data_IF_613570933488
#
_entry.id   IF_613570933488
#
_cell.length_a   1.000
_cell.length_b   1.000
_cell.length_c   1.000
_cell.angle_alpha   90.00
_cell.angle_beta   90.00
_cell.angle_gamma   90.00
#
_symmetry.space_group_name_H-M   'P 1'
#
loop_
_entity.id
_entity.type
_entity.pdbx_description
1 polymer ?
#
# COMPACT_ATOMS: atom_id res chain seq x y z
N UNK A 1 25.23 -6.73 27.98
CA UNK A 1 25.81 -6.55 26.87
C UNK A 1 25.91 -4.74 27.29
N UNK A 2 26.89 -3.71 27.52
CA UNK A 2 27.04 -2.28 27.65
C UNK A 2 27.14 -1.22 26.76
N UNK A 3 26.46 -0.62 26.89
CA UNK A 3 25.45 0.62 26.47
C UNK A 3 27.08 1.08 25.33
N UNK A 4 28.22 0.68 25.31
CA UNK A 4 29.24 0.98 24.38
C UNK A 4 29.36 0.04 23.11
N UNK A 5 29.17 -1.16 23.65
CA UNK A 5 28.84 -2.55 22.92
C UNK A 5 27.99 -2.34 21.49
N UNK A 6 26.57 -1.89 22.20
CA UNK A 6 25.94 -1.46 20.90
C UNK A 6 25.91 -0.60 20.49
N UNK A 7 26.64 0.67 20.88
CA UNK A 7 26.73 1.81 19.51
C UNK A 7 28.21 1.22 18.72
N UNK A 8 29.26 0.51 19.26
CA UNK A 8 30.00 -0.35 18.58
C UNK A 8 29.03 -0.87 16.85
N UNK A 9 28.64 -2.08 17.58
CA UNK A 9 27.59 -2.59 16.90
C UNK A 9 27.03 -1.71 15.69
N UNK A 10 26.21 -0.53 16.12
CA UNK A 10 25.66 0.24 15.00
C UNK A 10 26.55 0.91 14.48
N UNK A 11 27.43 1.15 14.60
CA UNK A 11 28.61 1.49 14.13
C UNK A 11 29.40 1.03 13.02
N UNK A 12 29.01 -0.22 13.25
CA UNK A 12 29.70 -1.65 12.35
C UNK A 12 29.55 -0.67 11.02
N UNK A 13 30.28 -1.03 10.01
CA UNK A 13 30.07 -0.60 8.31
C UNK A 13 28.94 -1.93 7.89
N UNK A 14 29.00 -3.13 8.15
CA UNK A 14 27.66 -4.19 7.93
C UNK A 14 26.59 -3.68 8.61
N UNK A 15 26.56 -3.46 9.86
CA UNK A 15 25.36 -3.21 10.44
C UNK A 15 24.88 -1.95 9.75
N UNK A 16 25.42 -0.85 9.60
CA UNK A 16 25.06 0.46 9.41
C UNK A 16 24.82 -0.29 7.77
N UNK A 17 25.14 -0.99 7.06
CA UNK A 17 24.81 -1.60 5.38
C UNK A 17 23.23 -2.08 5.75
N UNK A 18 23.19 -2.68 6.40
CA UNK A 18 22.01 -3.71 6.43
C UNK A 18 21.25 -2.86 7.04
N UNK A 19 21.32 -1.97 8.35
CA UNK A 19 20.44 -0.76 8.41
C UNK A 19 20.01 0.29 6.98
N UNK A 20 20.79 0.70 6.80
CA UNK A 20 20.98 1.26 5.21
C UNK A 20 20.11 0.55 3.93
N UNK A 21 20.50 -0.72 3.84
CA UNK A 21 19.64 -1.60 3.37
C UNK A 21 18.12 -1.72 3.10
N UNK A 22 18.01 -1.81 5.31
CA UNK A 22 16.73 -2.23 5.56
C UNK A 22 15.95 -0.13 5.43
N UNK A 23 16.83 0.65 5.46
CA UNK A 23 16.51 1.99 5.34
C UNK A 23 15.93 2.47 4.26
N UNK A 24 16.85 2.12 3.04
CA UNK A 24 16.77 1.91 1.83
C UNK A 24 15.40 1.35 1.32
N UNK A 25 14.53 1.65 2.02
CA UNK A 25 12.89 1.72 2.29
C UNK A 25 12.70 2.31 0.66
N UNK A 26 13.53 2.72 0.07
CA UNK A 26 13.44 3.31 -1.35
C UNK A 26 13.54 2.01 -1.92
N UNK A 27 14.08 0.81 -1.93
CA UNK A 27 13.74 -0.31 -2.53
C UNK A 27 12.13 -0.94 -2.14
N UNK A 28 11.35 -0.33 -1.61
CA UNK A 28 9.94 -0.91 -1.23
C UNK A 28 9.33 -0.52 -2.43
N UNK A 29 9.47 0.55 -2.97
CA UNK A 29 8.59 1.22 -4.29
C UNK A 29 8.91 0.17 -5.48
N UNK A 30 10.16 -1.00 -5.41
CA UNK A 30 9.90 -2.08 -6.57
C UNK A 30 9.06 -3.12 -6.55
N UNK A 31 7.99 -3.09 -5.24
CA UNK A 31 6.58 -4.02 -5.02
C UNK A 31 5.70 -3.53 -5.71
N UNK A 32 5.80 -2.36 -5.44
CA UNK A 32 4.63 -1.28 -7.01
C UNK A 32 5.46 -1.35 -8.43
N UNK A 33 6.31 -1.63 -8.24
CA UNK A 33 7.05 -2.15 -9.87
C UNK A 33 6.15 -3.14 -10.50
N UNK A 34 6.47 -4.35 -9.70
CA UNK A 34 6.09 -5.23 -10.54
C UNK A 34 4.13 -5.39 -10.94
N UNK A 35 3.73 -4.92 -9.78
CA UNK A 35 1.92 -4.35 -10.31
C UNK A 35 1.75 -3.23 -10.94
N UNK A 36 2.97 -2.21 -11.24
CA UNK A 36 3.08 -1.09 -12.37
C UNK A 36 3.09 -1.76 -13.51
N UNK A 37 3.73 -2.64 -13.59
CA UNK A 37 4.13 -3.49 -15.23
C UNK A 37 2.87 -3.80 -15.77
N UNK A 38 1.75 -4.15 -14.84
CA UNK A 38 0.26 -4.07 -15.39
C UNK A 38 -0.52 -2.73 -15.49
N UNK A 39 -0.53 -2.66 -16.41
CA UNK A 39 -1.14 -1.27 -17.19
C UNK A 39 -2.17 -0.69 -16.03
N UNK A 40 -3.54 -1.85 -15.63
CA UNK A 40 -4.41 -1.84 -14.36
C UNK A 40 -3.78 -0.73 -13.44
N UNK A 41 -2.81 -1.25 -12.79
CA UNK A 41 -2.34 -0.48 -11.48
C UNK A 41 -1.92 0.45 -11.71
N UNK A 42 -0.99 0.40 -12.76
CA UNK A 42 -0.64 2.01 -12.87
C UNK A 42 -1.63 3.16 -13.47
N UNK A 43 -2.21 2.99 -13.88
CA UNK A 43 -3.84 3.92 -14.07
C UNK A 43 -4.47 3.96 -12.22
N UNK A 44 -4.72 3.02 -11.95
CA UNK A 44 -5.23 3.01 -10.54
C UNK A 44 -4.08 3.87 -9.49
N UNK A 45 -2.73 3.52 -9.22
CA UNK A 45 -1.87 4.77 -8.58
C UNK A 45 -1.96 6.34 -8.94
N UNK A 46 -2.10 6.16 -10.41
CA UNK A 46 -2.19 7.40 -11.64
C UNK A 46 -3.41 8.23 -10.91
N UNK A 47 -4.23 7.59 -10.54
CA UNK A 47 -5.68 8.29 -9.85
C UNK A 47 -5.30 8.62 -8.40
N UNK A 48 -4.78 7.76 -7.68
CA UNK A 48 -4.62 8.34 -6.34
C UNK A 48 -3.90 9.18 -5.95
N UNK A 49 -2.44 9.13 -6.70
CA UNK A 49 -2.02 10.40 -7.20
C UNK A 49 -2.62 11.63 -7.49
N UNK A 50 -2.86 11.63 -8.29
CA UNK A 50 -4.11 12.94 -8.47
C UNK A 50 -5.08 13.41 -7.82
N UNK A 51 -5.92 12.66 -7.10
CA UNK A 51 -6.83 12.50 -6.51
C UNK A 51 -6.09 13.19 -4.60
N UNK A 52 -4.78 13.37 -4.39
CA UNK A 52 -3.72 13.71 -3.43
C UNK A 52 -3.10 15.01 -4.02
N UNK A 53 -3.11 14.76 -4.87
CA UNK A 53 -2.77 16.23 -6.04
C UNK A 53 -3.42 17.33 -6.04
N UNK A 54 -4.61 17.03 -5.90
CA UNK A 54 -6.04 17.84 -6.38
C UNK A 54 -6.35 18.55 -5.30
N UNK A 55 -6.22 17.87 -4.18
CA UNK A 55 -6.03 18.66 -2.98
C UNK A 55 -5.11 19.46 -2.46
N UNK A 56 -4.08 18.89 -2.71
CA UNK A 56 -2.28 19.65 -2.44
C UNK A 56 -1.99 21.03 -2.97
N UNK A 57 -3.25 21.06 -3.82
CA UNK A 57 -3.00 22.17 -5.13
C UNK A 57 -3.91 23.61 -4.73
N UNK A 58 -4.93 23.29 -4.14
CA UNK A 58 -5.56 24.24 -3.37
C UNK A 58 -5.81 24.19 -1.87
N UNK A 59 -5.58 25.74 -1.12
CA UNK A 59 -5.77 25.73 0.39
C UNK A 59 -7.22 25.35 0.61
N UNK A 60 -8.03 25.77 -0.53
CA UNK A 60 -9.14 26.14 -0.34
C UNK A 60 -10.17 24.86 -0.41
N UNK A 61 -9.59 23.90 -1.16
CA UNK A 61 -9.93 22.43 -1.69
C UNK A 61 -9.56 21.58 -0.29
N UNK A 62 -8.29 22.43 0.10
CA UNK A 62 -7.94 21.07 1.19
C UNK A 62 -8.65 21.52 2.80
N UNK A 63 -8.87 22.69 2.74
CA UNK A 63 -10.01 23.12 3.90
C UNK A 63 -11.31 22.29 3.91
N UNK A 64 -11.96 22.45 2.96
CA UNK A 64 -13.21 21.73 2.57
C UNK A 64 -12.88 20.42 2.62
N UNK A 65 -12.10 19.55 2.30
CA UNK A 65 -11.50 17.72 2.99
C UNK A 65 -11.32 18.24 4.35
N UNK A 66 -10.88 19.22 4.93
CA UNK A 66 -10.55 19.08 6.83
C UNK A 66 -11.96 19.10 7.29
N UNK A 67 -12.83 19.81 6.83
CA UNK A 67 -14.25 20.30 7.55
C UNK A 67 -14.98 18.93 7.38
N UNK A 68 -14.78 18.20 6.28
CA UNK A 68 -16.03 17.03 5.40
C UNK A 68 -15.10 15.54 6.09
N UNK A 69 -13.99 15.41 6.10
CA UNK A 69 -13.44 14.52 6.36
C UNK A 69 -12.72 14.09 7.80
N UNK A 70 -12.73 15.13 8.12
CA UNK A 70 -12.15 15.26 10.03
C UNK A 70 -10.99 14.68 9.88
N UNK A 71 -10.29 14.03 9.11
CA UNK A 71 -9.35 13.38 8.84
C UNK A 71 -8.36 13.83 7.89
N UNK A 72 -7.21 13.99 7.95
CA UNK A 72 -6.28 14.60 7.02
C UNK A 72 -5.55 13.42 5.65
N UNK A 73 -5.49 13.47 4.37
CA UNK A 73 -5.22 12.39 3.50
C UNK A 73 -3.50 12.84 3.96
N UNK A 74 -2.56 11.61 3.58
CA UNK A 74 -1.48 11.42 4.34
C UNK A 74 -0.45 12.29 3.63
N UNK A 75 0.31 13.08 4.32
CA UNK A 75 1.22 13.72 4.05
C UNK A 75 2.59 13.07 3.27
N UNK A 76 3.21 13.54 2.88
CA UNK A 76 4.40 12.67 1.61
C UNK A 76 5.02 11.63 2.74
N UNK A 77 5.16 10.41 2.88
CA UNK A 77 5.94 9.82 3.45
C UNK A 77 7.70 9.85 2.59
N UNK A 78 8.17 9.54 3.99
CA UNK A 78 9.59 9.03 3.43
C UNK A 78 9.79 8.38 2.35
N UNK A 79 9.13 7.11 2.21
CA UNK A 79 9.27 6.32 0.79
C UNK A 79 7.87 6.14 0.17
N UNK A 80 7.73 5.94 -1.48
CA UNK A 80 6.90 6.06 -2.33
C UNK A 80 5.38 4.94 -1.74
N UNK A 81 6.28 3.84 -1.43
CA UNK A 81 5.32 3.01 -0.77
C UNK A 81 4.17 3.17 0.99
N UNK A 82 5.04 3.41 1.72
CA UNK A 82 4.84 3.99 2.52
C UNK A 82 3.52 4.86 2.23
N UNK A 83 3.86 6.08 0.92
CA UNK A 83 2.99 7.21 0.52
C UNK A 83 1.56 6.16 -0.04
N UNK A 84 2.21 5.13 -0.70
CA UNK A 84 0.73 4.70 -1.50
C UNK A 84 0.33 3.82 -0.39
N UNK A 85 0.99 3.14 0.53
CA UNK A 85 -0.63 2.57 1.28
C UNK A 85 -0.88 3.28 2.31
N UNK A 86 -0.49 4.20 2.87
CA UNK A 86 -1.15 5.51 3.42
C UNK A 86 -2.00 6.19 2.68
N UNK A 87 -1.86 6.31 1.74
CA UNK A 87 -2.77 6.74 0.74
C UNK A 87 -4.50 6.45 0.38
N UNK A 88 -4.21 4.47 0.16
CA UNK A 88 -4.70 3.44 -0.26
C UNK A 88 -5.79 3.39 1.05
N UNK A 89 -4.80 3.36 1.96
CA UNK A 89 -6.05 2.82 3.61
C UNK A 89 -6.73 4.49 3.34
N UNK A 90 -6.15 5.33 3.53
CA UNK A 90 -6.58 6.68 3.53
C UNK A 90 -7.74 6.78 2.86
N UNK A 91 -8.08 6.21 1.59
CA UNK A 91 -8.89 6.69 0.55
C UNK A 91 -9.75 5.29 0.25
N UNK A 92 -9.72 4.56 1.10
CA UNK A 92 -10.35 3.25 1.43
C UNK A 92 -11.48 3.46 2.37
N UNK A 93 -10.94 4.22 3.45
CA UNK A 93 -11.65 3.99 4.70
C UNK A 93 -12.54 5.35 4.74
N UNK A 94 -12.24 6.59 3.90
CA UNK A 94 -12.45 7.97 3.92
C UNK A 94 -13.52 8.16 2.44
N UNK A 95 -13.54 7.28 1.55
CA UNK A 95 -14.50 7.06 0.30
C UNK A 95 -15.74 7.60 0.00
N UNK A 96 -16.28 7.43 1.71
CA UNK A 96 -17.82 8.46 2.03
C UNK A 96 -17.74 10.13 1.36
N UNK A 97 -16.57 10.00 2.70
CA UNK A 97 -16.74 11.53 3.01
C UNK A 97 -15.89 12.28 1.71
N UNK A 98 -14.94 11.41 1.67
CA UNK A 98 -14.26 11.91 0.02
C UNK A 98 -15.33 12.27 -1.01
N UNK A 99 -16.07 11.34 -1.26
CA UNK A 99 -17.35 11.62 -2.15
C UNK A 99 -18.21 13.14 -1.79
N UNK A 100 -18.45 12.88 -0.74
CA UNK A 100 -19.49 14.05 0.02
C UNK A 100 -18.37 15.68 -0.33
N UNK A 101 -17.10 15.35 -0.40
CA UNK A 101 -16.54 16.78 -0.55
C UNK A 101 -16.59 17.40 -1.93
N UNK A 102 -16.64 15.75 -3.09
CA UNK A 102 -16.61 16.38 -4.27
C UNK A 102 -18.17 16.35 -4.94
N UNK A 103 -19.02 16.10 -4.23
CA UNK A 103 -20.39 16.72 -4.44
C UNK A 103 -21.33 17.79 -4.16
N UNK A 104 -20.18 17.95 -2.89
CA UNK A 104 -20.54 19.75 -2.62
C UNK A 104 -19.87 20.65 -3.38
N UNK A 105 -18.69 20.74 -3.54
CA UNK A 105 -17.99 21.15 -4.55
C UNK A 105 -18.55 21.10 -6.47
N UNK A 106 -19.37 20.18 -6.58
CA UNK A 106 -20.31 20.38 -7.40
C UNK A 106 -21.21 20.82 -7.16
N UNK A 107 -21.86 21.16 -6.35
CA UNK A 107 -23.44 21.71 -6.01
C UNK A 107 -23.43 23.06 -5.50
N UNK A 108 -21.57 23.36 -5.05
CA UNK A 108 -21.76 24.67 -5.15
C UNK A 108 -20.74 25.45 -6.27
N UNK A 109 -21.32 24.79 -7.42
CA UNK A 109 -20.49 25.25 -8.82
C UNK A 109 -19.69 26.62 -8.64
N UNK A 110 -20.50 27.34 -8.44
CA UNK A 110 -20.81 28.82 -8.85
C UNK A 110 -19.32 29.91 -7.77
N UNK A 111 -19.05 28.82 -6.58
CA UNK A 111 -17.74 28.77 -5.99
C UNK A 111 -16.59 28.30 -6.45
N UNK A 112 -16.18 27.56 -7.02
CA UNK A 112 -14.69 26.95 -7.93
C UNK A 112 -15.32 27.26 -9.17
N UNK A 113 -13.71 27.51 -9.70
CA UNK A 113 -13.51 27.03 -10.87
C UNK A 113 -13.84 26.65 -11.86
N UNK A 114 -14.70 25.92 -12.87
CA UNK A 114 -14.67 25.56 -13.92
C UNK A 114 -13.92 24.16 -14.13
N UNK A 115 -12.40 24.08 -13.96
CA UNK A 115 -11.60 23.21 -13.94
C UNK A 115 -12.14 21.96 -12.38
N UNK A 116 -12.07 23.06 -11.19
CA UNK A 116 -12.23 22.67 -10.46
C UNK A 116 -12.99 21.92 -9.89
N UNK A 117 -14.60 22.47 -10.59
CA UNK A 117 -16.05 21.34 -11.07
C UNK A 117 -15.90 20.12 -11.29
N UNK A 118 -15.27 20.64 -12.91
CA UNK A 118 -15.48 19.27 -13.79
C UNK A 118 -14.54 18.14 -12.98
N UNK A 119 -13.32 18.34 -12.61
CA UNK A 119 -12.51 17.36 -11.80
C UNK A 119 -12.99 16.53 -10.87
N UNK A 120 -14.36 17.35 -9.62
CA UNK A 120 -14.93 16.92 -8.76
C UNK A 120 -15.74 15.53 -9.43
N UNK A 121 -16.51 16.49 -10.32
CA UNK A 121 -17.36 15.15 -10.93
C UNK A 121 -16.66 14.01 -11.34
N UNK A 122 -15.83 14.38 -12.17
CA UNK A 122 -15.02 13.18 -12.27
C UNK A 122 -14.21 11.84 -11.30
N UNK A 123 -14.05 12.66 -10.31
CA UNK A 123 -13.63 11.88 -9.20
C UNK A 123 -14.89 11.35 -8.25
N UNK A 124 -16.22 11.56 -8.77
CA UNK A 124 -17.20 11.19 -8.18
C UNK A 124 -17.61 10.30 -9.17
N UNK A 125 -17.63 10.03 -10.29
CA UNK A 125 -17.24 9.06 -11.02
C UNK A 125 -15.74 8.05 -10.91
N UNK A 126 -15.04 8.50 -10.87
CA UNK A 126 -13.76 7.08 -10.66
C UNK A 126 -14.21 6.77 -9.14
N UNK A 127 -14.59 7.14 -7.95
CA UNK A 127 -14.76 6.74 -6.92
C UNK A 127 -16.14 5.68 -6.96
N UNK A 128 -16.90 6.04 -7.59
CA UNK A 128 -17.87 4.85 -8.23
C UNK A 128 -17.24 4.13 -9.58
N UNK A 129 -16.47 3.99 -9.50
CA UNK A 129 -16.34 2.87 -11.09
C UNK A 129 -15.76 1.46 -10.63
N UNK A 130 -16.15 0.51 -10.69
CA UNK A 130 -15.84 -0.94 -10.37
C UNK A 130 -14.23 -1.34 -10.47
N UNK A 131 -13.84 -0.55 -11.80
CA UNK A 131 -11.99 -0.96 -11.55
C UNK A 131 -11.54 -0.06 -10.34
N UNK A 132 -11.98 1.16 -10.30
CA UNK A 132 -11.28 1.90 -9.24
C UNK A 132 -10.89 1.52 -7.58
N UNK A 133 -12.74 0.73 -7.49
CA UNK A 133 -13.09 0.29 -6.21
C UNK A 133 -12.56 -0.96 -5.82
N UNK A 134 -12.37 -2.42 -6.98
CA UNK A 134 -11.90 -3.21 -7.29
C UNK A 134 -10.31 -3.24 -7.08
N UNK A 135 -9.81 -2.33 -7.73
CA UNK A 135 -8.52 -1.85 -6.82
C UNK A 135 -8.44 -1.82 -5.50
N UNK A 136 -9.00 -0.30 -5.64
CA UNK A 136 -8.75 -0.14 -3.92
C UNK A 136 -9.03 -1.32 -2.85
N UNK A 137 -10.00 -2.20 -3.18
CA UNK A 137 -10.36 -2.97 -2.00
C UNK A 137 -9.27 -4.06 -1.77
N UNK A 138 -8.29 -4.43 -3.35
CA UNK A 138 -7.20 -5.43 -3.82
C UNK A 138 -6.28 -4.62 -2.72
N UNK A 139 -6.17 -3.60 -3.17
CA UNK A 139 -4.24 -2.39 -2.18
C UNK A 139 -4.73 -2.89 -1.03
N UNK A 140 -5.88 -2.43 -0.61
CA UNK A 140 -6.10 -2.05 0.79
C UNK A 140 -5.83 -3.15 1.77
N UNK A 141 -6.20 -4.41 1.14
CA UNK A 141 -6.37 -5.78 2.11
C UNK A 141 -4.88 -6.08 1.89
N UNK A 142 -3.93 -5.90 1.04
CA UNK A 142 -2.34 -6.06 0.87
C UNK A 142 -1.91 -4.87 2.01
N UNK A 143 -2.13 -4.14 1.50
CA UNK A 143 -1.16 -3.14 2.33
C UNK A 143 -1.80 -3.13 4.24
N UNK A 144 -2.60 -3.88 4.63
CA UNK A 144 -3.43 -3.57 5.68
C UNK A 144 -1.98 -5.03 6.49
N UNK A 145 -1.93 -6.28 5.68
CA UNK A 145 -0.73 -7.20 6.01
C UNK A 145 0.63 -6.43 6.42
N UNK A 146 1.19 -5.71 4.81
CA UNK A 146 2.20 -5.29 4.41
C UNK A 146 2.84 -4.22 5.99
N UNK A 147 1.65 -3.49 6.27
CA UNK A 147 2.05 -2.44 7.07
C UNK A 147 2.85 -2.89 8.46
N UNK A 148 1.84 -3.69 8.86
CA UNK A 148 2.34 -4.04 10.02
C UNK A 148 3.56 -5.07 10.28
N UNK A 149 3.73 -5.70 9.24
CA UNK A 149 5.33 -6.17 9.15
C UNK A 149 6.58 -5.13 8.86
N UNK A 150 6.26 -3.89 7.88
CA UNK A 150 6.76 -2.72 8.32
C UNK A 150 7.50 -2.43 9.06
N UNK A 151 6.12 -2.15 10.11
CA UNK A 151 6.28 -1.08 11.69
C UNK A 151 7.55 -2.08 12.74
N UNK A 152 6.69 -3.73 12.02
CA UNK A 152 8.13 -4.45 12.95
C UNK A 152 9.43 -4.46 12.78
N UNK A 153 9.44 -4.54 11.42
CA UNK A 153 10.85 -4.79 10.78
C UNK A 153 11.68 -3.08 11.30
N UNK A 154 10.57 -2.44 11.02
CA UNK A 154 11.50 -0.55 11.88
C UNK A 154 11.81 -0.52 12.85
N UNK A 155 10.96 -1.20 13.95
CA UNK A 155 10.84 -1.48 15.52
C UNK A 155 11.79 -2.18 16.10
N UNK A 156 11.41 -3.20 15.38
CA UNK A 156 12.73 -4.52 16.19
C UNK A 156 13.63 -5.46 15.49
N UNK A 157 14.36 -4.82 14.13
CA UNK A 157 15.44 -5.23 13.30
C UNK A 157 16.41 -6.06 14.25
N UNK A 158 16.53 -6.32 15.07
CA UNK A 158 17.57 -7.24 15.99
C UNK A 158 17.21 -8.56 16.15
N UNK A 159 16.23 -8.91 16.01
CA UNK A 159 15.68 -10.19 16.10
C UNK A 159 15.44 -10.75 14.69
N UNK A 160 16.69 -10.93 14.06
CA UNK A 160 16.15 -11.86 12.41
C UNK A 160 15.61 -12.96 12.44
N UNK A 161 15.69 -14.00 13.51
CA UNK A 161 14.64 -15.17 13.46
C UNK A 161 13.17 -14.66 13.16
N UNK A 162 13.00 -13.48 14.02
CA UNK A 162 11.71 -12.97 14.20
C UNK A 162 11.05 -12.37 13.09
N UNK A 163 12.43 -11.39 12.54
CA UNK A 163 11.89 -10.90 10.67
C UNK A 163 11.68 -11.39 10.30
N UNK A 164 12.63 -13.02 9.96
CA UNK A 164 12.28 -13.91 8.89
C UNK A 164 10.82 -14.57 9.29
N UNK A 165 10.33 -15.41 10.28
CA UNK A 165 8.70 -15.60 10.47
C UNK A 165 8.21 -14.83 10.18
N UNK A 166 7.84 -13.00 9.96
CA UNK A 166 7.25 -12.20 10.09
C UNK A 166 7.12 -12.23 8.44
N UNK A 167 7.99 -12.12 7.90
CA UNK A 167 8.05 -12.02 6.22
C UNK A 167 7.35 -13.07 5.80
N UNK A 168 7.71 -14.25 6.28
CA UNK A 168 7.14 -15.89 5.83
C UNK A 168 5.68 -15.68 5.90
N UNK A 169 5.04 -15.15 7.24
CA UNK A 169 3.67 -15.09 7.66
C UNK A 169 3.12 -14.14 6.57
N UNK A 170 3.62 -12.94 6.33
CA UNK A 170 3.04 -12.09 5.23
C UNK A 170 2.91 -12.90 4.12
N UNK A 171 3.84 -13.23 3.63
CA UNK A 171 3.73 -14.00 1.76
C UNK A 171 2.73 -15.37 2.56
N UNK A 172 2.31 -15.82 3.16
CA UNK A 172 1.44 -16.41 3.63
C UNK A 172 -0.35 -15.80 3.26
N UNK A 173 -0.04 -14.58 4.04
CA UNK A 173 -1.23 -14.07 4.17
C UNK A 173 -1.32 -13.39 3.06
N UNK A 174 -0.77 -12.94 1.94
CA UNK A 174 -0.67 -12.29 0.78
C UNK A 174 -0.99 -13.72 -0.42
N UNK A 175 -0.56 -14.65 -0.30
CA UNK A 175 -1.32 -16.00 -0.84
C UNK A 175 -2.53 -16.18 -0.57
N UNK A 176 -3.10 -15.88 0.67
CA UNK A 176 -4.41 -16.43 0.97
C UNK A 176 -5.15 -15.24 0.41
N UNK A 177 -5.19 -13.88 0.32
CA UNK A 177 -5.59 -13.35 -0.39
C UNK A 177 -6.18 -13.38 -2.04
N UNK A 178 -5.16 -14.31 -2.57
CA UNK A 178 -5.82 -14.90 -3.77
C UNK A 178 -6.72 -15.29 -3.87
N UNK A 179 -7.35 -16.42 -2.83
CA UNK A 179 -8.24 -17.02 -2.70
C UNK A 179 -9.28 -16.10 -2.39
N UNK A 180 -9.06 -14.56 -2.20
CA UNK A 180 -10.11 -13.88 -1.74
C UNK A 180 -10.86 -13.16 -3.03
N UNK A 181 -10.76 -13.79 -4.12
CA UNK A 181 -11.28 -12.75 -5.53
C UNK A 181 -12.94 -12.80 -5.24
N UNK A 182 -13.29 -14.03 -5.02
CA UNK A 182 -14.86 -13.53 -5.41
C UNK A 182 -15.53 -13.17 -4.31
N UNK A 183 -14.77 -13.03 -3.20
CA UNK A 183 -15.28 -12.18 -2.38
C UNK A 183 -15.45 -10.59 -2.37
N UNK A 184 -13.71 -9.99 -3.09
CA UNK A 184 -13.21 -8.40 -3.31
C UNK A 184 -14.44 -8.57 -4.76
N UNK A 185 -14.83 -8.77 -5.47
CA UNK A 185 -15.15 -9.07 -6.66
C UNK A 185 -16.31 -8.79 -6.49
N UNK A 186 -17.28 -9.74 -5.57
CA UNK A 186 -18.65 -9.44 -5.45
C UNK A 186 -18.96 -8.37 -4.61
N UNK A 187 -18.37 -8.26 -3.94
CA UNK A 187 -18.64 -7.16 -2.93
C UNK A 187 -18.40 -5.92 -3.55
N UNK A 188 -17.68 -5.45 -4.08
CA UNK A 188 -17.57 -4.38 -5.40
C UNK A 188 -18.83 -4.14 -6.46
N UNK A 189 -19.25 -5.41 -7.16
CA UNK A 189 -20.18 -5.29 -7.95
C UNK A 189 -21.21 -5.05 -7.07
N UNK A 190 -21.80 -5.04 -5.63
CA UNK A 190 -22.79 -4.79 -4.62
C UNK A 190 -22.75 -3.21 -4.55
N UNK A 191 -20.95 -2.86 -4.39
CA UNK A 191 -21.17 -1.51 -3.98
C UNK A 191 -21.35 -0.76 -4.90
N UNK A 192 -20.66 -0.89 -6.26
CA UNK A 192 -20.52 0.23 -7.54
C UNK A 192 -21.17 -0.38 -8.72
N UNK A 193 -22.55 -1.22 -8.56
CA UNK A 193 -22.42 -2.09 -9.97
C UNK A 193 -21.42 -3.04 -10.40
N UNK A 194 -22.01 -3.48 -11.82
CA UNK A 194 -20.60 -4.36 -12.65
C UNK A 194 -19.53 -3.68 -13.73
N UNK A 195 -18.59 -3.99 -13.90
CA UNK A 195 -17.62 -3.52 -14.53
C UNK A 195 -18.32 -3.02 -16.10
N UNK A 196 -18.15 -1.85 -16.37
CA UNK A 196 -18.35 -1.39 -17.62
C UNK A 196 -17.63 -2.22 -18.63
N UNK A 197 -17.76 -3.28 -19.04
CA UNK A 197 -17.09 -3.73 -20.32
C UNK A 197 -18.35 -4.14 -21.49
N UNK A 198 -17.68 -4.27 -22.65
CA UNK A 198 -18.57 -4.95 -24.08
C UNK A 198 -17.78 -6.32 -24.00
N UNK A 199 -17.98 -7.47 -23.22
CA UNK A 199 -17.94 -8.95 -23.62
C UNK A 199 -19.33 -9.43 -22.36
N UNK A 200 -18.97 -10.97 -22.65
CA UNK A 200 -19.97 -11.39 -22.13
C UNK A 200 -19.67 -11.55 -20.45
N UNK A 201 -20.77 -11.67 -19.38
CA UNK A 201 -20.06 -11.49 -17.97
C UNK A 201 -19.06 -12.30 -17.65
N UNK A 202 -18.48 -13.59 -17.84
CA UNK A 202 -17.65 -14.65 -17.71
C UNK A 202 -16.43 -14.14 -18.22
N UNK A 203 -16.12 -13.47 -19.12
CA UNK A 203 -14.98 -13.58 -19.92
C UNK A 203 -14.74 -11.73 -18.96
N UNK A 204 -15.10 -11.01 -18.62
CA UNK A 204 -15.00 -9.79 -17.49
C UNK A 204 -14.61 -10.29 -16.55
N UNK A 205 -15.50 -11.33 -15.57
CA UNK A 205 -14.73 -11.86 -13.98
C UNK A 205 -13.75 -12.56 -14.35
N UNK A 206 -13.31 -13.33 -15.22
CA UNK A 206 -11.98 -14.20 -15.52
C UNK A 206 -11.11 -12.93 -15.90
N UNK A 207 -11.28 -12.17 -16.65
CA UNK A 207 -9.49 -11.23 -16.54
C UNK A 207 -9.84 -10.58 -14.77
N UNK A 208 -10.72 -10.27 -14.47
CA UNK A 208 -9.90 -9.53 -13.29
C UNK A 208 -9.74 -10.34 -12.67
N UNK A 209 -10.12 -11.98 -12.44
CA UNK A 209 -9.28 -13.06 -11.50
C UNK A 209 -7.83 -12.95 -11.75
N UNK A 210 -7.81 -12.98 -13.42
CA UNK A 210 -6.08 -13.38 -13.88
C UNK A 210 -5.60 -11.95 -12.98
N UNK A 211 -5.71 -10.66 -13.46
CA UNK A 211 -5.52 -9.68 -13.04
C UNK A 211 -4.86 -9.55 -11.21
N UNK A 212 -6.26 -10.22 -10.50
CA UNK A 212 -5.94 -10.06 -9.17
C UNK A 212 -5.22 -11.36 -9.09
N UNK A 213 -5.03 -12.31 -9.20
CA UNK A 213 -3.92 -13.06 -9.06
C UNK A 213 -2.52 -12.76 -9.80
N UNK A 214 -1.98 -12.11 -11.25
CA UNK A 214 -1.33 -12.02 -11.76
C UNK A 214 -0.21 -10.84 -10.71
N UNK A 215 -1.15 -9.90 -10.19
CA UNK A 215 -1.05 -8.31 -9.08
C UNK A 215 -0.38 -9.12 -8.03
N UNK A 216 -1.37 -10.60 -7.34
CA UNK A 216 -0.27 -11.11 -6.08
C UNK A 216 0.97 -11.95 -6.58
N UNK A 217 0.69 -12.63 -7.59
CA UNK A 217 1.81 -13.34 -7.89
C UNK A 217 3.21 -12.37 -8.10
N UNK A 218 3.00 -11.52 -8.71
CA UNK A 218 4.35 -10.45 -8.79
C UNK A 218 4.83 -10.04 -7.59
N UNK A 219 3.97 -9.81 -6.46
CA UNK A 219 4.15 -9.15 -5.02
C UNK A 219 5.11 -10.26 -4.85
N UNK A 220 4.61 -11.82 -4.16
CA UNK A 220 5.01 -12.64 -3.75
C UNK A 220 6.60 -13.11 -4.57
N UNK A 221 6.29 -13.08 -5.79
CA UNK A 221 7.84 -13.33 -6.50
C UNK A 221 9.00 -12.19 -5.67
N UNK A 222 8.47 -10.91 -5.72
CA UNK A 222 9.01 -9.69 -5.20
C UNK A 222 9.59 -10.09 -3.80
N UNK A 223 8.67 -10.37 -2.82
CA UNK A 223 9.06 -10.51 -1.65
C UNK A 223 9.81 -11.61 -1.30
N UNK A 224 10.00 -12.39 -2.16
CA UNK A 224 10.92 -14.16 -2.39
C UNK A 224 12.02 -13.74 -2.44
N UNK A 225 12.33 -12.46 -3.62
CA UNK A 225 13.62 -12.67 -4.79
C UNK A 225 14.31 -11.65 -3.83
N UNK A 226 13.73 -10.99 -2.45
CA UNK A 226 14.38 -9.66 -1.73
C UNK A 226 14.74 -10.60 -0.45
N UNK A 227 13.69 -11.56 0.11
CA UNK A 227 14.51 -12.10 1.34
C UNK A 227 15.07 -13.56 1.15
N UNK A 228 15.08 -14.19 -0.17
CA UNK A 228 16.15 -14.97 -0.42
C UNK A 228 17.69 -14.98 -0.21
N UNK A 229 17.65 -13.64 0.20
CA UNK A 229 19.28 -13.71 0.02
C UNK A 229 19.40 -14.02 1.89
N UNK A 230 18.56 -12.91 2.99
CA UNK A 230 18.56 -13.29 4.00
C UNK A 230 18.78 -14.08 4.77
N UNK A 231 17.96 -15.29 3.90
CA UNK A 231 18.50 -16.67 4.67
C UNK A 231 20.10 -17.01 4.58
N UNK A 232 21.09 -16.33 3.86
CA UNK A 232 22.35 -16.35 3.73
C UNK A 232 23.11 -15.74 4.98
N UNK A 233 22.38 -14.82 5.32
CA UNK A 233 22.54 -14.04 6.67
C UNK A 233 22.18 -14.82 8.13
N UNK A 234 21.60 -15.85 8.28
CA UNK A 234 20.95 -16.77 9.64
C UNK A 234 22.81 -16.92 9.83
N UNK A 235 23.39 -16.84 10.08
CA UNK A 235 24.67 -17.07 10.55
C UNK A 235 25.16 -15.77 11.26
N UNK A 236 24.48 -14.29 10.70
CA UNK A 236 24.27 -13.46 12.24
C UNK A 236 23.42 -13.54 13.00
N UNK A 237 22.51 -13.90 13.07
CA UNK A 237 22.16 -14.51 14.29
C UNK A 237 22.78 -15.19 15.85
N UNK A 238 24.34 -15.62 15.09
CA UNK A 238 24.67 -16.28 15.99
C UNK A 238 26.01 -14.97 16.31
N UNK A 239 25.94 -14.01 16.44
CA UNK A 239 26.34 -12.72 16.74
C UNK A 239 24.89 -11.76 17.72
N UNK A 240 23.79 -12.80 17.89
CA UNK A 240 22.78 -11.89 19.11
C UNK A 240 23.29 -12.77 20.50
N UNK A 241 23.41 -11.70 20.98
CA UNK A 241 23.84 -11.75 22.36
C UNK A 241 22.80 -12.04 23.26
N UNK A 242 21.61 -12.08 23.27
CA UNK A 242 20.03 -12.66 24.01
C UNK A 242 20.38 -14.34 23.76
N UNK A 243 21.24 -14.81 22.50
CA UNK A 243 21.56 -16.42 22.39
C UNK A 243 22.02 -16.60 23.24
N UNK A 244 23.10 -16.25 23.63
CA UNK A 244 24.49 -16.61 24.84
C UNK A 244 24.03 -16.41 25.62
N UNK A 245 22.74 -16.01 26.38
CA UNK A 245 22.50 -15.58 27.75
C UNK A 245 22.06 -17.04 28.11
N UNK A 246 21.22 -17.99 27.41
CA UNK A 246 20.75 -18.86 27.91
C UNK A 246 21.98 -20.06 28.31
N UNK A 247 23.38 -19.66 27.97
CA UNK A 247 24.35 -20.75 28.22
C UNK A 247 25.63 -20.02 29.16
N UNK A 248 24.98 -18.96 29.93
CA UNK A 248 25.80 -18.80 31.50
C UNK A 248 24.85 -18.82 33.02
#
# INVERSE_FOLDING_TARGET
MTDSMKEELRKAPFVAVMLDETTDISNVAQMSYGASKIRECKVFFSHLSGLATFFSRSAKRTKLLDFICQHRLPRAAPTRWCFHSRLVCTVAEKTRELREVFEHIVDHHTEFDDETVHCSDGYITLLTSFDFSFWLKTFHAIFSYSDVVFEILQNKGFDMQFCLARVDQLQRQIEQEKGNFDSVYDETQALVGPPRGRGAQGDVRARYRELHCSVIDSLLTQISNRFSDHKKLEFLALLDPQQFRALL
#
